data_IF_686952072392
#
_entry.id   IF_686952072392
#
_cell.length_a   1.000
_cell.length_b   1.000
_cell.length_c   1.000
_cell.angle_alpha   90.00
_cell.angle_beta   90.00
_cell.angle_gamma   90.00
#
_symmetry.space_group_name_H-M   'P 1'
#
loop_
_entity.id
_entity.type
_entity.pdbx_description
1 polymer ?
#
# COMPACT_ATOMS: atom_id res chain seq x y z
N UNK A 1 69.90 -11.41 4.90
CA UNK A 1 69.68 -9.98 4.47
C UNK A 1 69.49 -10.22 2.89
N UNK A 2 68.60 -9.41 2.52
CA UNK A 2 68.08 -9.24 1.26
C UNK A 2 66.94 -7.94 1.77
N UNK A 3 67.42 -6.66 1.71
CA UNK A 3 66.16 -5.85 2.85
C UNK A 3 65.33 -5.59 1.12
N UNK A 4 64.27 -5.30 0.89
CA UNK A 4 63.81 -5.08 -0.06
C UNK A 4 63.65 -3.72 -1.06
N UNK A 5 64.47 -3.48 -1.25
CA UNK A 5 65.03 -2.35 -1.70
C UNK A 5 63.94 -1.65 -3.04
N UNK A 6 63.02 -1.68 -3.10
CA UNK A 6 62.37 -1.23 -3.87
C UNK A 6 60.60 -0.55 -3.08
N UNK A 7 60.86 -0.72 -2.09
CA UNK A 7 59.59 0.43 -1.15
C UNK A 7 60.28 1.78 -0.83
N UNK A 8 61.40 2.35 -1.42
CA UNK A 8 61.95 3.75 -1.44
C UNK A 8 61.09 4.61 -2.19
N UNK A 9 60.40 4.08 -3.48
CA UNK A 9 59.91 5.16 -4.43
C UNK A 9 58.25 4.65 -4.41
N UNK A 10 57.85 4.98 -3.15
CA UNK A 10 56.78 5.08 -2.88
C UNK A 10 56.11 6.95 -3.23
N UNK A 11 55.09 7.40 -4.23
CA UNK A 11 54.89 8.63 -4.11
C UNK A 11 54.31 9.10 -3.07
N UNK A 12 54.20 10.60 -2.82
CA UNK A 12 53.29 10.59 -2.18
C UNK A 12 52.26 10.33 -1.76
N UNK A 13 51.94 9.49 -1.07
CA UNK A 13 50.66 8.58 -0.33
C UNK A 13 49.43 9.46 -0.51
N UNK A 14 48.89 9.52 -0.76
CA UNK A 14 47.20 10.27 -1.34
C UNK A 14 46.74 10.97 0.42
N UNK A 15 46.68 12.24 0.70
CA UNK A 15 46.58 12.59 2.42
C UNK A 15 44.97 11.72 2.72
N UNK A 16 44.10 11.80 1.72
CA UNK A 16 42.51 11.28 2.23
C UNK A 16 42.73 9.86 2.33
N UNK A 17 43.95 9.00 2.20
CA UNK A 17 44.02 7.57 2.77
C UNK A 17 44.58 7.28 3.98
N UNK A 18 45.51 8.95 4.25
CA UNK A 18 45.93 8.86 5.78
C UNK A 18 44.59 8.74 7.13
N UNK A 19 45.12 8.40 8.12
CA UNK A 19 44.07 8.97 9.01
C UNK A 19 44.64 10.16 9.66
N UNK A 20 43.26 10.81 10.20
CA UNK A 20 43.46 12.13 10.99
C UNK A 20 45.08 12.23 11.51
N UNK A 21 45.78 11.20 12.47
CA UNK A 21 46.36 11.21 13.17
C UNK A 21 48.04 11.23 12.41
N UNK A 22 47.62 10.28 11.62
CA UNK A 22 48.98 10.29 10.16
C UNK A 22 49.39 11.76 9.34
N UNK A 23 47.97 12.17 8.90
CA UNK A 23 47.70 13.54 8.67
C UNK A 23 48.74 14.72 9.54
N UNK A 24 47.90 14.75 10.61
CA UNK A 24 48.81 15.78 11.73
C UNK A 24 50.26 15.34 11.61
N UNK A 25 50.88 14.21 11.85
CA UNK A 25 52.07 14.17 11.82
C UNK A 25 53.10 14.14 10.98
N UNK A 26 52.51 14.46 9.79
CA UNK A 26 53.16 14.53 8.19
C UNK A 26 53.43 16.11 8.41
N UNK A 27 52.64 16.89 8.47
CA UNK A 27 51.85 18.32 8.62
C UNK A 27 52.94 18.55 9.48
N UNK A 28 53.26 18.54 10.45
CA UNK A 28 54.35 18.66 11.65
C UNK A 28 55.81 18.20 11.33
N UNK A 29 55.37 17.35 10.39
CA UNK A 29 57.35 17.06 9.82
C UNK A 29 57.76 17.91 8.82
N UNK A 30 56.34 18.24 8.35
CA UNK A 30 57.01 19.38 7.31
C UNK A 30 57.65 20.97 7.17
N UNK A 31 56.86 21.16 8.71
CA UNK A 31 57.71 22.21 9.62
C UNK A 31 58.03 22.61 10.23
N UNK A 32 59.11 21.10 10.26
CA UNK A 32 60.52 21.07 10.68
C UNK A 32 61.80 21.67 10.32
N UNK A 33 61.76 22.52 9.55
CA UNK A 33 63.23 23.29 8.90
C UNK A 33 62.71 24.54 9.76
N UNK A 34 61.80 24.49 10.99
CA UNK A 34 62.58 25.40 11.63
C UNK A 34 62.63 25.33 13.32
N UNK A 35 62.74 23.59 13.67
CA UNK A 35 62.61 23.16 14.68
C UNK A 35 63.78 22.66 15.48
N UNK A 36 64.73 22.46 14.44
CA UNK A 36 66.13 21.73 14.79
C UNK A 36 66.88 22.77 15.87
N UNK A 37 66.17 23.65 16.65
CA UNK A 37 67.00 24.30 17.75
C UNK A 37 66.03 24.10 19.05
N UNK A 38 65.63 23.50 19.40
CA UNK A 38 64.37 24.17 20.49
C UNK A 38 64.04 22.37 20.92
N UNK A 39 64.50 21.49 21.00
CA UNK A 39 64.42 20.08 22.05
C UNK A 39 65.66 19.31 22.15
N UNK A 40 66.42 19.97 23.09
CA UNK A 40 67.81 19.11 23.56
C UNK A 40 67.07 19.19 25.20
N UNK A 41 66.38 18.46 25.44
CA UNK A 41 65.73 18.35 27.14
C UNK A 41 67.16 17.14 27.33
N UNK A 42 67.67 16.71 28.25
CA UNK A 42 68.53 16.49 28.81
C UNK A 42 67.68 14.51 29.34
N UNK A 43 68.42 13.67 28.65
CA UNK A 43 67.64 12.70 28.26
C UNK A 43 68.37 11.49 29.49
N UNK A 44 67.09 11.66 30.90
CA UNK A 44 67.36 11.32 31.85
C UNK A 44 67.20 9.62 31.96
N UNK A 45 67.92 9.15 30.85
CA UNK A 45 68.53 7.85 31.10
C UNK A 45 68.08 7.31 31.94
N UNK A 46 67.12 6.98 33.06
CA UNK A 46 67.04 5.69 34.05
C UNK A 46 66.30 4.37 32.91
N UNK A 47 67.69 3.91 32.90
CA UNK A 47 67.30 2.33 32.58
C UNK A 47 67.06 1.58 33.42
N UNK A 48 65.49 1.51 32.73
CA UNK A 48 64.38 0.40 33.86
C UNK A 48 64.74 -0.66 33.63
N UNK A 49 65.44 -1.61 34.47
CA UNK A 49 65.81 -2.90 34.20
C UNK A 49 64.78 -3.52 34.38
N UNK A 50 64.78 -4.41 33.28
CA UNK A 50 62.87 -4.54 32.97
C UNK A 50 63.59 -6.11 34.06
N UNK A 51 62.77 -5.58 34.98
CA UNK A 51 61.96 -7.04 36.30
C UNK A 51 61.33 -7.82 35.45
N UNK A 52 61.15 -8.91 35.64
CA UNK A 52 60.27 -9.95 34.63
C UNK A 52 58.90 -9.99 34.99
N UNK A 53 58.83 -9.47 36.67
CA UNK A 53 57.26 -9.32 37.03
C UNK A 53 56.72 -7.75 35.97
N UNK A 54 57.59 -6.70 35.52
CA UNK A 54 56.69 -6.05 34.84
C UNK A 54 56.43 -6.77 33.50
N UNK A 55 57.18 -7.16 32.77
CA UNK A 55 57.30 -7.82 31.83
C UNK A 55 55.84 -9.09 31.58
N UNK A 56 55.51 -9.74 32.70
CA UNK A 56 54.19 -10.69 32.79
C UNK A 56 52.75 -9.39 32.64
N UNK A 57 53.31 -8.44 34.02
CA UNK A 57 52.06 -7.04 33.82
C UNK A 57 51.57 -7.11 32.10
N UNK A 58 53.16 -6.65 31.95
CA UNK A 58 52.77 -5.89 30.39
C UNK A 58 52.02 -6.89 29.50
N UNK A 59 52.39 -7.94 29.45
CA UNK A 59 51.60 -9.25 28.72
C UNK A 59 50.45 -9.24 29.20
N UNK A 60 49.82 -9.92 30.36
CA UNK A 60 48.58 -9.52 30.80
C UNK A 60 47.87 -8.31 30.61
N UNK A 61 48.84 -7.52 30.95
CA UNK A 61 47.32 -5.98 30.17
C UNK A 61 47.42 -6.18 28.86
N UNK A 62 48.18 -6.70 28.02
CA UNK A 62 48.08 -6.95 26.14
C UNK A 62 47.13 -7.92 25.93
N UNK A 63 47.01 -9.12 26.78
CA UNK A 63 45.83 -10.15 26.96
C UNK A 63 44.51 -9.24 26.85
N UNK A 64 44.76 -8.41 28.14
CA UNK A 64 43.82 -8.42 28.45
C UNK A 64 42.68 -7.39 27.61
N UNK A 65 43.37 -6.40 26.99
CA UNK A 65 42.89 -5.18 25.81
C UNK A 65 42.73 -6.26 24.46
N UNK A 66 43.55 -7.07 24.20
CA UNK A 66 43.17 -7.94 23.08
C UNK A 66 42.34 -8.83 23.31
N UNK A 67 41.21 -9.16 24.52
CA UNK A 67 40.10 -9.86 24.87
C UNK A 67 38.75 -9.01 24.60
N UNK A 68 39.29 -7.81 24.70
CA UNK A 68 38.06 -6.58 25.09
C UNK A 68 37.77 -5.96 23.83
N UNK A 69 38.83 -6.46 22.37
CA UNK A 69 38.95 -5.82 21.33
C UNK A 69 37.52 -7.06 20.51
N UNK A 70 37.93 -8.04 20.83
CA UNK A 70 37.73 -9.27 19.98
C UNK A 70 36.45 -9.15 20.78
N UNK A 71 35.90 -9.14 21.92
CA UNK A 71 34.74 -9.58 22.77
C UNK A 71 33.80 -7.95 21.91
N UNK A 72 34.27 -6.90 21.90
CA UNK A 72 33.81 -5.71 21.34
C UNK A 72 33.19 -6.36 20.02
N UNK A 73 34.14 -6.70 18.66
CA UNK A 73 33.87 -6.62 18.05
C UNK A 73 32.96 -7.93 17.66
N UNK A 74 32.63 -8.89 18.32
CA UNK A 74 31.66 -10.71 18.73
C UNK A 74 30.28 -9.51 18.97
N UNK A 75 30.27 -8.67 20.38
CA UNK A 75 29.14 -7.89 20.56
C UNK A 75 28.42 -7.15 19.67
N UNK A 76 29.63 -6.68 18.53
CA UNK A 76 29.12 -5.72 17.33
C UNK A 76 28.42 -6.67 15.72
N UNK A 77 28.82 -7.66 16.00
CA UNK A 77 28.66 -8.68 14.61
C UNK A 77 27.30 -9.10 15.55
N UNK A 78 26.97 -9.45 16.71
CA UNK A 78 26.08 -10.24 17.58
C UNK A 78 24.47 -8.76 17.38
N UNK A 79 25.26 -7.34 17.58
CA UNK A 79 24.01 -6.57 17.32
C UNK A 79 24.09 -6.57 15.63
N UNK A 80 24.69 -6.49 15.17
CA UNK A 80 24.19 -6.35 13.60
C UNK A 80 23.79 -7.26 12.76
N UNK A 81 23.64 -8.88 13.38
CA UNK A 81 23.08 -9.74 13.19
C UNK A 81 21.49 -9.86 13.97
N UNK A 82 20.94 -9.12 15.26
CA UNK A 82 20.03 -9.14 15.20
C UNK A 82 19.52 -7.92 14.72
N UNK A 83 20.12 -6.43 14.79
CA UNK A 83 19.33 -5.54 13.93
C UNK A 83 18.60 -5.87 12.53
N UNK A 84 19.27 -7.12 11.75
CA UNK A 84 19.16 -7.81 10.59
C UNK A 84 18.19 -8.74 10.49
N UNK A 85 18.13 -9.47 11.31
CA UNK A 85 17.10 -10.52 11.59
C UNK A 85 15.78 -10.04 12.26
N UNK A 86 16.08 -9.21 12.89
CA UNK A 86 14.82 -8.19 13.80
C UNK A 86 13.82 -7.28 13.05
N UNK A 87 14.72 -6.75 11.60
CA UNK A 87 14.76 -6.14 10.60
C UNK A 87 13.74 -6.74 9.49
N UNK A 88 14.40 -8.17 9.24
CA UNK A 88 13.87 -9.44 8.64
C UNK A 88 12.23 -9.04 9.04
N UNK A 89 12.04 -9.64 10.34
CA UNK A 89 10.68 -9.84 11.01
C UNK A 89 9.71 -8.62 10.61
N UNK A 90 9.93 -7.68 11.08
CA UNK A 90 9.59 -6.21 10.47
C UNK A 90 8.99 -6.08 9.39
N UNK A 91 9.42 -6.47 8.30
CA UNK A 91 9.01 -6.40 6.66
C UNK A 91 8.51 -7.24 6.64
N UNK A 92 8.73 -8.99 6.70
CA UNK A 92 7.90 -9.95 6.57
C UNK A 92 6.59 -10.01 7.31
N UNK A 93 6.67 -9.63 8.48
CA UNK A 93 5.61 -9.50 9.10
C UNK A 93 4.19 -8.17 8.62
N UNK A 94 5.10 -6.90 7.75
CA UNK A 94 4.15 -6.29 7.18
C UNK A 94 4.10 -7.17 5.84
N UNK A 95 4.60 -7.99 5.27
CA UNK A 95 4.01 -8.57 4.14
C UNK A 95 3.17 -9.82 4.53
N UNK A 96 3.21 -10.20 5.42
CA UNK A 96 2.42 -10.98 5.70
C UNK A 96 1.23 -10.21 6.55
N UNK A 97 0.72 -9.15 7.05
CA UNK A 97 -0.14 -8.76 7.93
C UNK A 97 -0.94 -7.95 6.83
N UNK A 98 0.05 -7.42 5.38
CA UNK A 98 -0.76 -7.54 3.88
C UNK A 98 -1.50 -8.37 3.79
N UNK A 99 -0.65 -9.80 3.53
CA UNK A 99 -1.98 -11.07 3.46
C UNK A 99 -2.80 -11.51 4.02
N UNK A 100 -2.80 -11.11 6.07
CA UNK A 100 -3.26 -11.21 6.64
C UNK A 100 -4.37 -10.48 7.40
N UNK A 101 -4.25 -9.49 6.36
CA UNK A 101 -5.28 -8.60 6.28
C UNK A 101 -6.06 -9.41 5.28
N UNK A 102 -6.09 -10.62 5.25
CA UNK A 102 -7.64 -11.46 4.79
C UNK A 102 -8.51 -10.43 5.33
N UNK A 103 -8.82 -9.48 4.60
CA UNK A 103 -10.40 -8.55 4.59
C UNK A 103 -11.49 -9.19 5.15
N UNK A 104 -11.81 -9.45 6.71
CA UNK A 104 -12.72 -10.22 7.24
C UNK A 104 -13.69 -10.60 5.77
N UNK A 105 -14.18 -11.60 5.38
CA UNK A 105 -14.89 -11.55 4.42
C UNK A 105 -16.63 -11.33 4.90
N UNK A 106 -16.47 -10.20 4.60
CA UNK A 106 -18.00 -9.84 4.81
C UNK A 106 -18.59 -10.03 3.46
N UNK A 107 -19.82 -10.74 3.96
CA UNK A 107 -20.91 -11.52 2.84
C UNK A 107 -20.86 -9.68 1.97
N UNK A 108 -20.57 -9.77 0.26
CA UNK A 108 -20.21 -8.57 -0.32
C UNK A 108 -20.42 -9.19 -1.83
N UNK A 109 -21.72 -8.94 -2.76
CA UNK A 109 -22.19 -9.17 -3.61
C UNK A 109 -20.38 -8.54 -5.07
N UNK A 110 -20.15 -9.61 -5.58
CA UNK A 110 -19.08 -9.17 -6.08
C UNK A 110 -19.47 -9.52 -8.32
N UNK A 111 -19.12 -8.38 -9.15
CA UNK A 111 -18.85 -8.21 -9.91
C UNK A 111 -17.59 -8.25 -10.59
N UNK A 112 -17.64 -9.82 -11.94
CA UNK A 112 -16.63 -9.71 -12.29
C UNK A 112 -16.82 -9.84 -13.91
N UNK A 113 -15.68 -8.69 -14.39
CA UNK A 113 -15.99 -8.77 -16.05
C UNK A 113 -14.53 -8.90 -16.49
N UNK A 114 -15.11 -10.07 -17.16
CA UNK A 114 -13.95 -10.57 -18.44
C UNK A 114 -14.12 -9.93 -19.96
N UNK A 115 -13.25 -10.22 -20.91
CA UNK A 115 -13.49 -9.67 -22.40
C UNK A 115 -14.44 -10.30 -22.38
N UNK A 116 -14.74 -11.81 -22.05
CA UNK A 116 -15.67 -12.46 -22.88
C UNK A 116 -16.79 -12.69 -22.12
N UNK A 117 -16.86 -12.24 -20.60
CA UNK A 117 -18.50 -12.32 -19.77
C UNK A 117 -18.22 -11.51 -18.85
N UNK A 118 -19.25 -11.36 -18.34
CA UNK A 118 -19.99 -10.86 -17.12
C UNK A 118 -20.61 -11.61 -15.85
N UNK A 119 -19.70 -11.74 -14.65
CA UNK A 119 -20.14 -12.63 -13.84
C UNK A 119 -20.55 -11.77 -12.73
N UNK A 120 -21.84 -12.07 -11.92
CA UNK A 120 -22.23 -11.53 -10.66
C UNK A 120 -22.58 -12.15 -9.99
N UNK A 121 -22.03 -12.39 -8.47
CA UNK A 121 -21.79 -13.61 -7.50
C UNK A 121 -22.71 -12.70 -6.29
N UNK A 122 -23.61 -13.97 -5.82
CA UNK A 122 -24.26 -13.21 -4.40
C UNK A 122 -23.35 -14.27 -3.41
N UNK A 123 -23.63 -13.76 -1.94
CA UNK A 123 -23.06 -14.26 -1.24
C UNK A 123 -23.93 -15.33 -0.46
N UNK A 124 -23.64 -16.55 -0.20
CA UNK A 124 -25.21 -17.33 0.42
C UNK A 124 -26.34 -16.87 1.07
N UNK A 125 -25.88 -15.50 2.19
CA UNK A 125 -27.01 -15.02 2.65
C UNK A 125 -27.75 -13.93 2.36
N UNK A 126 -27.48 -14.00 1.48
CA UNK A 126 -28.13 -12.49 0.23
C UNK A 126 -28.86 -13.30 -0.35
N UNK A 127 -30.74 -12.88 -0.36
CA UNK A 127 -31.44 -13.32 -1.55
C UNK A 127 -31.02 -12.46 -2.90
N UNK A 128 -31.10 -13.05 -4.07
CA UNK A 128 -31.30 -12.36 -4.89
C UNK A 128 -32.66 -11.51 -5.60
N UNK A 129 -31.91 -9.86 -5.82
CA UNK A 129 -33.11 -8.68 -6.23
C UNK A 129 -34.15 -9.13 -7.13
N UNK A 130 -33.58 -9.79 -7.70
CA UNK A 130 -34.50 -9.66 -8.87
C UNK A 130 -35.35 -11.06 -8.75
N UNK A 131 -36.49 -11.25 -8.80
CA UNK A 131 -37.86 -12.10 -8.41
C UNK A 131 -37.69 -12.41 -10.04
N UNK A 132 -37.81 -14.47 -10.49
CA UNK A 132 -38.04 -14.47 -12.22
C UNK A 132 -39.84 -14.28 -11.87
N UNK A 133 -39.98 -12.74 -13.23
CA UNK A 133 -41.56 -12.44 -13.02
C UNK A 133 -41.88 -13.24 -14.42
N UNK A 134 -43.06 -14.08 -14.59
CA UNK A 134 -44.14 -14.80 -15.07
C UNK A 134 -44.37 -13.86 -16.20
N UNK A 135 -44.30 -14.17 -17.34
CA UNK A 135 -45.14 -12.99 -18.34
C UNK A 135 -46.81 -13.40 -18.31
N UNK A 136 -47.56 -14.66 -17.56
CA UNK A 136 -48.59 -14.64 -17.02
C UNK A 136 -49.02 -13.70 -16.30
N UNK A 137 -48.32 -13.30 -15.10
CA UNK A 137 -48.81 -12.21 -14.45
C UNK A 137 -48.86 -10.62 -14.95
N UNK A 138 -48.53 -10.68 -16.29
CA UNK A 138 -48.57 -9.56 -17.12
C UNK A 138 -50.29 -9.57 -17.41
N UNK A 139 -50.91 -9.35 -16.92
CA UNK A 139 -52.57 -8.98 -17.45
C UNK A 139 -52.68 -8.01 -18.51
N UNK A 140 -52.73 -8.48 -19.92
CA UNK A 140 -52.43 -7.47 -21.04
C UNK A 140 -54.27 -6.66 -20.79
N UNK A 141 -54.26 -5.34 -20.76
CA UNK A 141 -55.41 -4.81 -20.36
C UNK A 141 -56.55 -5.10 -21.88
N UNK A 142 -57.29 -5.78 -21.29
CA UNK A 142 -58.29 -6.13 -22.34
C UNK A 142 -58.87 -4.66 -23.24
N UNK A 143 -58.87 -5.10 -24.36
CA UNK A 143 -59.04 -3.94 -25.44
C UNK A 143 -60.57 -3.48 -24.80
N UNK A 144 -60.56 -1.87 -24.50
CA UNK A 144 -62.22 -1.95 -24.13
C UNK A 144 -63.06 -1.54 -25.32
N UNK A 145 -64.10 -2.39 -25.46
CA UNK A 145 -65.15 -1.40 -26.16
C UNK A 145 -65.70 -0.35 -26.23
N UNK A 146 -66.44 0.72 -27.06
CA UNK A 146 -67.11 1.42 -27.19
C UNK A 146 -68.68 1.63 -26.66
N UNK A 147 -68.89 2.18 -25.83
CA UNK A 147 -70.11 2.41 -25.20
C UNK A 147 -71.17 2.93 -25.78
N UNK A 148 -71.35 3.03 -26.89
CA UNK A 148 -71.97 3.10 -27.48
C UNK A 148 -73.05 1.81 -27.55
N UNK A 149 -74.77 2.39 -28.04
CA UNK A 149 -75.60 1.22 -28.45
C UNK A 149 -75.27 0.60 -29.59
N UNK A 150 -75.43 -0.69 -29.49
CA UNK A 150 -75.32 -1.35 -30.87
C UNK A 150 -73.40 -0.86 -31.56
N UNK A 151 -72.68 -0.62 -30.95
CA UNK A 151 -71.34 -0.39 -31.19
C UNK A 151 -70.17 -1.45 -30.80
N UNK A 152 -69.49 -2.35 -31.36
CA UNK A 152 -68.46 -3.51 -31.22
C UNK A 152 -67.37 -2.99 -31.39
N UNK A 153 -67.37 -1.64 -31.78
CA UNK A 153 -65.81 -1.36 -32.15
C UNK A 153 -64.78 -1.22 -30.88
N UNK A 154 -63.63 -1.32 -30.85
CA UNK A 154 -62.41 -0.66 -29.82
C UNK A 154 -62.57 0.50 -30.13
N UNK A 155 -62.55 1.01 -28.45
CA UNK A 155 -62.07 2.69 -28.41
C UNK A 155 -60.60 2.66 -28.91
N UNK A 156 -61.03 4.37 -29.82
CA UNK A 156 -60.28 5.08 -30.04
C UNK A 156 -59.62 6.45 -29.00
N UNK A 157 -61.18 6.98 -28.14
CA UNK A 157 -60.45 7.86 -27.28
C UNK A 157 -61.83 7.99 -25.97
N UNK A 158 -61.30 8.57 -25.05
CA UNK A 158 -62.74 8.72 -24.32
C UNK A 158 -63.54 10.00 -23.89
N UNK A 159 -64.59 10.05 -23.81
CA UNK A 159 -65.90 11.64 -23.62
C UNK A 159 -65.18 12.52 -22.57
N UNK A 160 -64.59 13.45 -22.52
CA UNK A 160 -64.59 14.27 -21.45
C UNK A 160 -65.66 14.85 -20.45
N UNK A 161 -66.58 14.99 -21.14
CA UNK A 161 -68.46 14.90 -20.34
C UNK A 161 -68.48 13.95 -19.81
N UNK A 162 -68.88 12.71 -20.42
CA UNK A 162 -69.54 11.29 -19.85
C UNK A 162 -68.46 10.04 -19.24
N UNK A 163 -67.27 10.18 -19.90
CA UNK A 163 -65.98 9.33 -19.48
C UNK A 163 -66.16 8.11 -20.08
N UNK A 164 -67.23 7.48 -21.04
CA UNK A 164 -67.66 6.52 -22.17
C UNK A 164 -66.58 6.51 -22.91
N UNK A 165 -65.85 5.37 -23.17
CA UNK A 165 -64.94 4.91 -24.31
C UNK A 165 -65.72 5.07 -25.68
N UNK A 166 -65.14 5.67 -26.62
CA UNK A 166 -65.96 5.58 -27.77
C UNK A 166 -64.92 5.93 -29.63
N UNK A 167 -65.41 4.93 -30.12
CA UNK A 167 -64.84 4.85 -31.62
C UNK A 167 -64.81 5.98 -32.58
N UNK A 168 -65.95 6.76 -32.66
CA UNK A 168 -66.19 7.75 -33.83
C UNK A 168 -66.99 8.90 -33.33
N UNK A 169 -66.99 10.01 -33.79
CA UNK A 169 -67.87 10.68 -33.85
C UNK A 169 -69.46 10.89 -33.33
N UNK A 170 -69.64 9.81 -34.39
CA UNK A 170 -70.80 9.54 -34.60
C UNK A 170 -72.07 9.25 -33.12
N UNK A 171 -70.98 8.20 -32.96
CA UNK A 171 -71.18 7.63 -31.34
C UNK A 171 -71.33 8.33 -30.16
N UNK A 172 -70.23 9.36 -30.96
CA UNK A 172 -70.21 10.40 -29.62
C UNK A 172 -71.41 11.54 -29.51
N UNK A 173 -72.04 11.65 -30.58
CA UNK A 173 -73.48 12.53 -31.21
C UNK A 173 -74.82 11.59 -30.43
N UNK A 174 -75.06 10.25 -30.59
CA UNK A 174 -75.88 9.25 -30.11
C UNK A 174 -76.07 9.26 -28.83
N UNK A 175 -74.44 9.46 -28.09
CA UNK A 175 -74.60 9.37 -26.90
C UNK A 175 -74.83 10.76 -26.29
N UNK A 176 -74.11 11.65 -27.27
CA UNK A 176 -74.65 12.93 -26.72
C UNK A 176 -76.04 13.39 -26.63
N UNK A 177 -76.67 13.43 -27.50
CA UNK A 177 -78.10 13.52 -27.83
C UNK A 177 -79.09 12.52 -26.64
N UNK A 178 -78.48 11.58 -26.67
CA UNK A 178 -79.33 10.62 -25.13
C UNK A 178 -79.02 11.58 -24.09
N UNK A 179 -77.97 11.75 -24.04
CA UNK A 179 -77.35 12.87 -22.68
C UNK A 179 -78.51 13.83 -22.69
N UNK A 180 -78.33 14.55 -23.68
CA UNK A 180 -79.70 16.17 -23.36
C UNK A 180 -80.60 15.52 -23.18
N UNK A 181 -81.80 14.39 -23.75
CA UNK A 181 -83.26 14.02 -23.07
C UNK A 181 -83.10 13.34 -21.80
N UNK A 182 -82.14 12.96 -21.19
CA UNK A 182 -82.55 12.51 -19.77
C UNK A 182 -82.26 13.69 -18.60
N UNK A 183 -81.69 14.73 -19.13
CA UNK A 183 -81.27 16.19 -18.22
C UNK A 183 -82.96 16.84 -18.49
N UNK A 184 -83.69 16.73 -19.40
CA UNK A 184 -84.49 17.37 -19.70
C UNK A 184 -86.18 16.55 -19.06
N UNK A 185 -85.62 15.45 -18.42
CA UNK A 185 -86.70 14.35 -18.05
C UNK A 185 -86.71 14.45 -16.67
N UNK A 186 -85.85 15.38 -16.02
CA UNK A 186 -85.83 15.42 -14.59
C UNK A 186 -86.21 16.90 -14.11
N UNK A 187 -86.75 17.20 -15.00
CA UNK A 187 -87.66 18.57 -14.83
C UNK A 187 -89.36 18.10 -14.79
#
# INVERSE_FOLDING_TARGET
MVVDDELKKIKPKDPKLMTARQRAMLERKTDNSSEQLLMSLPSGYREKVMTPEMAQKAALKSQKRKQQADEKREKDKQKTMERLLKKQESKSGKIVMKKSTLKKQTPAVKLIRTQDSTLLSFPVDVEFPLKPSKIEDLSVPSPVQCGAAECTNTKKYACSRTGIPLCSLQCYKTIHSNTQQYELTQI
#
